data_IF_911275473731
#
_entry.id   IF_911275473731
#
_cell.length_a   1.000
_cell.length_b   1.000
_cell.length_c   1.000
_cell.angle_alpha   90.00
_cell.angle_beta   90.00
_cell.angle_gamma   90.00
#
_symmetry.space_group_name_H-M   'P 1'
#
loop_
_entity.id
_entity.type
_entity.pdbx_description
1 polymer ?
#
# COMPACT_ATOMS: atom_id res chain seq x y z
N UNK A 1 -2.75 -22.47 -2.44
CA UNK A 1 -2.99 -20.86 -2.45
C UNK A 1 -1.68 -20.42 -2.02
N UNK A 2 -2.13 -19.14 -2.72
CA UNK A 2 -1.01 -18.00 -2.40
C UNK A 2 -0.91 -16.79 -1.75
N UNK A 3 0.19 -16.36 -1.39
CA UNK A 3 -0.08 -15.68 -0.20
C UNK A 3 -0.72 -14.00 -0.31
N UNK A 4 -0.91 -13.94 -1.44
CA UNK A 4 -1.72 -13.47 -1.92
C UNK A 4 -3.19 -13.01 -1.97
N UNK A 5 -3.94 -14.64 -2.10
CA UNK A 5 -4.80 -14.26 -1.77
C UNK A 5 -5.28 -14.64 -0.89
N UNK A 6 -4.88 -15.49 0.15
CA UNK A 6 -4.59 -15.45 1.62
C UNK A 6 -4.85 -13.81 2.12
N UNK A 7 -4.09 -12.93 1.75
CA UNK A 7 -4.54 -11.51 1.75
C UNK A 7 -5.32 -10.68 1.93
N UNK A 8 -6.01 -11.37 0.80
CA UNK A 8 -7.15 -10.99 -0.40
C UNK A 8 -8.48 -11.38 0.50
N UNK A 9 -8.62 -12.44 1.15
CA UNK A 9 -9.48 -13.13 1.97
C UNK A 9 -9.60 -12.63 3.18
N UNK A 10 -8.79 -12.34 3.80
CA UNK A 10 -8.91 -11.42 5.10
C UNK A 10 -9.14 -10.31 5.15
N UNK A 11 -8.48 -9.39 4.03
CA UNK A 11 -8.93 -8.05 4.14
C UNK A 11 -10.42 -7.91 3.84
N UNK A 12 -10.96 -9.00 2.96
CA UNK A 12 -12.73 -9.55 2.85
C UNK A 12 -13.37 -9.56 3.67
N UNK A 13 -13.00 -10.48 4.82
CA UNK A 13 -13.25 -10.83 5.78
C UNK A 13 -13.06 -9.18 7.21
N UNK A 14 -12.80 -8.55 6.80
CA UNK A 14 -12.40 -7.01 7.46
C UNK A 14 -11.28 -7.11 8.26
N UNK A 15 -10.30 -8.27 8.46
CA UNK A 15 -9.27 -8.80 9.43
C UNK A 15 -8.28 -7.74 8.23
N UNK A 16 -7.91 -6.50 9.47
CA UNK A 16 -6.28 -5.64 9.12
C UNK A 16 -5.10 -6.74 9.35
N UNK A 17 -4.36 -6.54 8.79
CA UNK A 17 -2.57 -7.43 8.87
C UNK A 17 -1.83 -6.36 8.89
N UNK A 18 -1.62 -6.14 10.03
CA UNK A 18 -0.49 -4.59 10.64
C UNK A 18 1.05 -6.08 10.25
N UNK A 19 2.03 -5.24 9.84
CA UNK A 19 3.43 -5.58 10.11
C UNK A 19 3.74 -5.06 11.38
N UNK A 20 4.66 -5.46 12.40
CA UNK A 20 5.51 -4.72 13.33
C UNK A 20 6.42 -4.00 12.99
N UNK A 21 6.86 -2.51 13.38
CA UNK A 21 7.60 -1.43 13.24
C UNK A 21 8.54 -2.55 12.73
N UNK A 22 9.20 -2.99 13.13
CA UNK A 22 10.52 -3.93 13.15
C UNK A 22 10.46 -4.74 11.42
N UNK A 23 9.78 -4.49 10.54
CA UNK A 23 9.38 -5.46 9.44
C UNK A 23 9.31 -6.81 9.72
N UNK A 24 9.75 -7.49 10.63
CA UNK A 24 9.83 -8.36 11.19
C UNK A 24 8.53 -9.82 11.93
N UNK A 25 7.69 -9.50 12.10
CA UNK A 25 6.50 -9.82 12.69
C UNK A 25 5.29 -9.64 11.92
N UNK A 26 4.45 -9.70 11.70
CA UNK A 26 2.99 -9.52 11.11
C UNK A 26 1.99 -10.18 12.97
N UNK A 27 1.54 -8.74 13.03
CA UNK A 27 0.43 -8.78 14.58
C UNK A 27 -0.80 -8.82 13.81
N UNK A 28 -1.90 -10.05 14.23
CA UNK A 28 -2.85 -10.34 13.55
C UNK A 28 -3.77 -10.02 15.25
N UNK A 29 -5.01 -8.99 15.12
CA UNK A 29 -5.89 -9.48 16.29
C UNK A 29 -6.19 -10.57 17.34
N UNK A 30 -6.05 -10.82 18.22
CA UNK A 30 -6.37 -11.70 18.63
C UNK A 30 -7.49 -12.29 18.80
N UNK A 31 -8.24 -13.46 18.30
CA UNK A 31 -9.85 -13.67 18.47
C UNK A 31 -10.36 -13.48 17.07
N UNK A 32 -10.25 -13.16 15.72
CA UNK A 32 -10.67 -13.05 14.43
C UNK A 32 -10.17 -13.86 13.50
N UNK A 33 -8.95 -14.70 13.46
CA UNK A 33 -8.52 -15.72 12.85
C UNK A 33 -9.06 -17.06 13.33
N UNK A 34 -9.68 -17.82 12.54
CA UNK A 34 -9.64 -19.15 12.46
C UNK A 34 -8.23 -20.13 12.45
N UNK A 35 -8.57 -21.31 13.42
CA UNK A 35 -7.38 -22.17 13.84
C UNK A 35 -6.50 -22.34 12.15
N UNK A 36 -7.43 -22.63 10.91
CA UNK A 36 -7.31 -22.92 9.45
C UNK A 36 -6.20 -21.42 8.99
N UNK A 37 -6.93 -20.63 9.02
CA UNK A 37 -6.27 -19.20 9.00
C UNK A 37 -4.73 -19.05 9.73
N UNK A 38 -4.41 -19.08 10.88
CA UNK A 38 -3.88 -18.95 11.46
C UNK A 38 -2.54 -19.71 11.18
N UNK A 39 -3.07 -21.25 10.60
CA UNK A 39 -1.45 -21.74 9.67
C UNK A 39 -1.50 -21.58 8.54
N UNK A 40 -2.65 -20.89 7.49
CA UNK A 40 -2.42 -20.63 6.11
C UNK A 40 -1.11 -19.59 6.50
N UNK A 41 -1.71 -18.18 7.74
CA UNK A 41 -0.65 -17.06 7.96
C UNK A 41 0.54 -17.39 7.92
N UNK A 42 0.80 -18.51 8.85
CA UNK A 42 2.13 -19.19 9.62
C UNK A 42 3.10 -19.57 8.47
N UNK A 43 2.27 -20.30 7.63
CA UNK A 43 3.34 -20.55 6.53
C UNK A 43 3.35 -19.91 5.62
N UNK A 44 2.73 -18.88 5.56
CA UNK A 44 3.09 -17.43 3.90
C UNK A 44 3.84 -16.58 5.13
N UNK A 45 4.09 -16.65 6.32
CA UNK A 45 4.10 -15.48 7.14
C UNK A 45 5.56 -14.29 6.58
N UNK A 46 6.76 -14.76 6.12
CA UNK A 46 7.65 -14.26 5.19
C UNK A 46 7.09 -13.17 3.59
N UNK A 47 6.11 -14.12 2.91
CA UNK A 47 5.37 -13.05 1.65
C UNK A 47 4.65 -12.80 2.58
N UNK A 48 3.81 -13.00 3.34
CA UNK A 48 2.53 -11.84 3.54
C UNK A 48 3.60 -10.48 4.43
N UNK A 49 4.42 -10.59 5.29
CA UNK A 49 5.20 -9.40 5.74
C UNK A 49 5.92 -8.79 4.47
N UNK A 50 6.36 -9.51 3.53
CA UNK A 50 7.01 -8.79 2.12
C UNK A 50 5.74 -8.05 1.59
N UNK A 51 5.04 -8.83 1.49
CA UNK A 51 3.36 -8.28 0.86
C UNK A 51 3.24 -7.15 1.28
N UNK A 52 2.35 -6.85 2.45
CA UNK A 52 1.82 -6.22 3.47
C UNK A 52 3.33 -4.50 3.31
N UNK A 53 4.54 -4.87 3.75
CA UNK A 53 5.38 -3.97 3.57
C UNK A 53 5.40 -3.51 2.27
N UNK A 54 5.48 -3.91 1.17
CA UNK A 54 5.41 -3.28 -0.29
C UNK A 54 4.04 -2.60 -0.28
N UNK A 55 3.19 -3.05 0.08
CA UNK A 55 1.49 -2.43 0.07
C UNK A 55 1.67 -1.01 0.94
N UNK A 56 2.43 -1.13 1.70
CA UNK A 56 2.34 -0.41 2.83
C UNK A 56 3.50 0.80 2.37
N UNK A 57 4.64 0.53 1.76
CA UNK A 57 5.34 1.30 0.94
C UNK A 57 4.69 2.36 -0.21
N UNK A 58 4.02 1.22 -0.97
CA UNK A 58 3.66 1.89 -2.21
C UNK A 58 2.57 2.80 -1.91
N UNK A 59 1.38 2.33 -0.63
CA UNK A 59 0.52 3.17 -0.58
C UNK A 59 0.74 4.77 0.04
N UNK A 60 2.06 4.37 0.93
CA UNK A 60 2.74 5.75 1.34
C UNK A 60 3.00 6.52 0.54
N UNK A 61 3.87 5.96 -0.62
CA UNK A 61 4.35 7.27 -1.94
C UNK A 61 3.19 6.95 -2.72
N UNK A 62 1.82 6.27 -2.85
CA UNK A 62 0.96 7.00 -3.44
C UNK A 62 0.38 7.99 -2.99
N UNK A 63 0.06 8.13 -1.91
CA UNK A 63 -0.02 9.40 -0.89
C UNK A 63 0.38 10.37 -0.65
N UNK A 64 1.63 10.04 -0.69
CA UNK A 64 2.82 11.40 -1.12
C UNK A 64 2.43 11.81 -2.58
N UNK A 65 2.95 11.08 -3.35
CA UNK A 65 2.86 11.42 -4.97
C UNK A 65 1.29 12.81 -4.80
N UNK A 66 -0.25 11.78 -4.59
CA UNK A 66 -1.38 12.44 -4.62
C UNK A 66 -1.75 14.10 -3.59
N UNK A 67 -1.15 13.90 -2.43
CA UNK A 67 -0.77 15.00 -1.54
C UNK A 67 0.10 16.03 -2.46
N UNK A 68 1.37 16.01 -3.08
CA UNK A 68 1.80 16.68 -3.69
C UNK A 68 1.53 17.04 -4.97
N UNK A 69 0.38 16.47 -5.73
CA UNK A 69 -0.67 16.82 -6.56
C UNK A 69 -1.51 17.95 -6.17
N UNK A 70 -2.15 17.86 -5.32
CA UNK A 70 -3.28 18.37 -4.30
C UNK A 70 -2.83 19.66 -3.63
N UNK A 71 -1.62 19.51 -3.45
CA UNK A 71 -0.91 21.20 -2.94
C UNK A 71 -0.20 22.23 -4.36
N UNK A 72 0.55 20.91 -5.53
CA UNK A 72 0.00 22.00 -6.55
C UNK A 72 -0.66 22.84 -7.44
N UNK A 73 -2.18 22.13 -7.14
CA UNK A 73 -3.48 22.64 -7.68
C UNK A 73 -4.40 23.33 -6.13
N UNK A 74 -3.35 23.36 -5.42
CA UNK A 74 -3.79 24.21 -3.91
C UNK A 74 -5.21 23.99 -3.78
N UNK A 75 -5.84 22.42 -3.83
CA UNK A 75 -6.91 21.74 -3.17
C UNK A 75 -7.31 22.03 -1.89
N UNK A 76 -8.78 22.19 -2.37
CA UNK A 76 -9.24 22.52 -0.89
C UNK A 76 -9.20 20.92 0.35
N UNK A 77 -8.89 21.15 1.08
CA UNK A 77 -8.75 19.92 2.33
C UNK A 77 -10.41 18.71 2.06
N UNK A 78 -11.50 19.24 1.42
CA UNK A 78 -12.48 18.29 0.95
C UNK A 78 -11.56 17.62 -0.27
N UNK A 79 -11.18 18.18 -0.95
CA UNK A 79 -10.52 17.31 -2.36
C UNK A 79 -8.88 16.66 -1.77
N UNK A 80 -8.26 16.85 -0.86
CA UNK A 80 -7.64 15.83 -0.06
C UNK A 80 -7.84 15.31 0.73
N UNK A 81 -9.41 14.72 0.98
CA UNK A 81 -9.64 13.73 1.74
C UNK A 81 -10.26 12.49 0.92
N UNK A 82 -11.16 13.77 -0.26
CA UNK A 82 -11.39 12.45 -1.39
C UNK A 82 -10.41 11.38 -2.15
N UNK A 83 -9.20 12.21 -2.17
CA UNK A 83 -7.98 11.64 -3.05
C UNK A 83 -7.60 10.48 -1.67
N UNK A 84 -7.80 11.05 -0.55
CA UNK A 84 -7.18 9.91 0.50
C UNK A 84 -8.37 8.63 0.14
N UNK A 85 -10.03 9.14 0.27
CA UNK A 85 -10.57 8.23 0.41
C UNK A 85 -10.39 6.97 -1.51
N UNK A 86 -10.09 7.74 -2.31
CA UNK A 86 -10.05 6.93 -3.43
C UNK A 86 -8.80 6.00 -2.91
N UNK A 87 -7.59 6.74 -2.62
CA UNK A 87 -6.75 5.69 -2.31
C UNK A 87 -6.83 4.29 -1.75
N UNK A 88 -7.47 5.31 -0.74
CA UNK A 88 -8.20 3.23 0.28
C UNK A 88 -8.86 2.68 -0.93
N UNK A 89 -10.00 3.22 -1.20
CA UNK A 89 -10.95 2.05 -1.89
C UNK A 89 -10.56 1.80 -3.33
N UNK A 90 -9.30 2.21 -3.96
CA UNK A 90 -8.52 1.23 -4.76
C UNK A 90 -8.01 0.07 -4.56
N UNK A 91 -8.07 -1.18 -5.14
CA UNK A 91 -7.57 -1.79 -4.94
C UNK A 91 -6.04 -2.09 -4.81
N UNK A 92 -4.83 -3.05 -4.11
CA UNK A 92 -4.17 -2.63 -4.55
C UNK A 92 -2.79 -2.84 -5.73
N UNK A 93 -3.77 -3.81 -6.09
CA UNK A 93 -3.13 -4.44 -7.64
C UNK A 93 -2.75 -3.04 -8.80
N UNK A 94 -3.70 -2.24 -8.09
CA UNK A 94 -4.42 -0.83 -8.73
C UNK A 94 -3.50 0.32 -8.46
N UNK A 95 -3.27 0.18 -7.32
CA UNK A 95 -2.28 1.18 -6.87
C UNK A 95 -1.53 1.63 -7.24
N UNK A 96 -0.38 0.48 -7.47
CA UNK A 96 0.64 0.27 -8.32
C UNK A 96 0.70 1.29 -9.45
N UNK A 97 0.40 0.88 -10.65
CA UNK A 97 -0.45 1.44 -11.76
C UNK A 97 -0.78 2.94 -11.48
N UNK A 98 -1.73 3.29 -10.82
CA UNK A 98 -2.21 4.93 -10.21
C UNK A 98 -0.88 5.42 -9.62
N UNK A 99 -0.25 5.20 -8.83
CA UNK A 99 1.17 5.54 -8.85
C UNK A 99 2.12 5.72 -10.10
N UNK A 100 2.26 5.21 -10.21
CA UNK A 100 3.30 5.20 -11.77
C UNK A 100 2.09 6.30 -12.95
N UNK A 101 1.19 6.28 -12.79
CA UNK A 101 0.25 7.31 -13.70
C UNK A 101 0.78 8.49 -13.22
N UNK A 102 0.65 8.66 -11.55
CA UNK A 102 0.98 9.98 -10.93
C UNK A 102 2.12 10.25 -11.07
N UNK A 103 3.05 9.75 -10.68
CA UNK A 103 4.68 9.82 -11.42
C UNK A 103 5.07 10.22 -12.71
N UNK A 104 4.28 9.76 -13.20
CA UNK A 104 4.35 10.08 -14.98
C UNK A 104 3.78 11.65 -15.17
N UNK A 105 2.91 11.35 -14.76
CA UNK A 105 1.88 13.09 -15.22
C UNK A 105 2.66 14.61 -14.17
N UNK A 106 3.10 13.77 -13.13
CA UNK A 106 3.45 15.09 -12.26
C UNK A 106 5.13 14.96 -12.07
N UNK A 107 6.24 14.98 -13.04
CA UNK A 107 7.70 14.16 -13.14
C UNK A 107 8.09 14.81 -11.90
N UNK A 108 7.91 16.03 -10.73
CA UNK A 108 8.49 16.69 -10.11
C UNK A 108 8.70 16.52 -8.24
N UNK A 109 8.05 15.21 -7.97
CA UNK A 109 7.77 14.42 -6.84
C UNK A 109 8.53 13.82 -5.87
N UNK A 110 9.53 12.77 -7.60
CA UNK A 110 10.75 11.99 -6.76
C UNK A 110 12.08 12.93 -7.20
N UNK A 111 12.53 13.68 -7.27
CA UNK A 111 13.88 14.44 -7.05
C UNK A 111 14.75 13.83 -5.92
N UNK A 112 15.13 12.79 -5.96
CA UNK A 112 16.18 12.21 -5.13
C UNK A 112 16.90 11.16 -6.09
N UNK A 113 17.42 11.58 -7.14
CA UNK A 113 18.47 10.51 -8.09
C UNK A 113 17.88 9.45 -8.90
N UNK A 114 18.13 9.40 -10.17
CA UNK A 114 19.16 9.73 -11.24
C UNK A 114 18.93 9.87 -12.05
N UNK A 115 19.87 10.73 -13.08
CA UNK A 115 20.06 10.98 -14.38
C UNK A 115 21.75 10.76 -14.20
N UNK A 116 21.99 9.91 -15.50
CA UNK A 116 23.33 10.40 -15.97
C UNK A 116 22.66 10.54 -17.72
N UNK A 117 22.95 11.56 -18.18
CA UNK A 117 22.98 11.87 -19.62
C UNK A 117 24.03 10.76 -20.74
N UNK A 118 24.12 10.32 -21.60
CA UNK A 118 24.39 10.89 -22.88
C UNK A 118 23.24 10.69 -23.82
N UNK A 119 23.04 11.68 -25.00
CA UNK A 119 24.17 12.46 -26.08
C UNK A 119 23.58 13.71 -26.29
#
# INVERSE_FOLDING_TARGET
MTAQSILAELLACGIDLECTPDGTTLTVPAGVLTPAQRAQVLQHKPELIRLVLESSQLTSDLMRAAMHVCDRWKDSPAAREQMRRDVLSTPLHLRADLLQHLRGQYPGSNASNSNPTPN
#
